data_IF_226596451624
#
_entry.id   IF_226596451624
#
_cell.length_a   1.000
_cell.length_b   1.000
_cell.length_c   1.000
_cell.angle_alpha   90.00
_cell.angle_beta   90.00
_cell.angle_gamma   90.00
#
_symmetry.space_group_name_H-M   'P 1'
#
loop_
_entity.id
_entity.type
_entity.pdbx_description
1 polymer ?
#
# COMPACT_ATOMS: atom_id res chain seq x y z
N UNK A 1 11.75 13.67 16.51
CA UNK A 1 11.19 13.12 16.36
C UNK A 1 11.01 12.49 14.53
N UNK A 2 11.92 10.85 14.51
CA UNK A 2 12.03 10.39 13.05
C UNK A 2 10.52 9.79 13.03
N UNK A 3 10.00 10.71 12.23
CA UNK A 3 8.29 10.59 12.11
C UNK A 3 8.17 9.21 10.92
N UNK A 4 7.73 8.28 10.96
CA UNK A 4 7.68 6.87 10.05
C UNK A 4 7.03 7.43 9.17
N UNK A 5 7.48 7.13 7.68
CA UNK A 5 7.22 8.04 6.58
C UNK A 5 6.15 6.97 6.07
N UNK A 6 5.13 7.57 6.86
CA UNK A 6 3.64 6.65 6.31
C UNK A 6 2.67 7.87 5.89
N UNK A 7 2.45 7.82 4.47
CA UNK A 7 1.47 8.64 3.92
C UNK A 7 -0.20 8.13 4.28
N UNK A 8 -0.67 9.27 4.64
CA UNK A 8 -2.17 9.37 5.02
C UNK A 8 -2.85 9.24 3.37
N UNK A 9 -3.45 8.09 3.03
CA UNK A 9 -4.67 7.98 1.65
C UNK A 9 -5.10 9.36 1.03
N UNK A 10 -5.87 9.71 2.75
CA UNK A 10 -6.48 11.23 2.25
C UNK A 10 -5.45 12.57 1.59
N UNK A 11 -4.36 12.17 2.04
CA UNK A 11 -3.32 13.25 1.62
C UNK A 11 -2.98 12.75 -0.08
N UNK A 12 -2.81 11.76 -0.11
CA UNK A 12 -1.85 10.69 -1.36
C UNK A 12 -2.55 9.88 -1.24
N UNK A 13 -2.81 9.19 -2.79
CA UNK A 13 -2.80 8.01 -3.03
C UNK A 13 -1.60 7.45 -3.73
N UNK A 14 -1.34 6.17 -3.35
CA UNK A 14 -0.03 5.49 -4.18
C UNK A 14 -0.18 5.75 -6.48
N UNK A 15 0.61 5.79 -6.82
CA UNK A 15 0.63 5.33 -8.18
C UNK A 15 -0.30 4.32 -7.86
N UNK A 16 -1.29 4.14 -9.64
CA UNK A 16 -2.18 3.09 -10.02
C UNK A 16 -0.56 2.15 -10.46
N UNK A 17 -0.96 0.41 -9.80
CA UNK A 17 -0.12 -0.59 -10.39
C UNK A 17 0.76 -0.51 -9.36
N UNK A 18 1.74 0.28 -8.69
CA UNK A 18 2.53 0.85 -7.73
C UNK A 18 2.57 -0.05 -6.58
N UNK A 19 3.21 -1.20 -6.10
CA UNK A 19 3.09 -1.95 -4.94
C UNK A 19 3.82 -1.13 -3.59
N UNK A 20 2.52 -0.69 -2.31
CA UNK A 20 3.39 -0.19 -1.34
C UNK A 20 2.89 -0.77 -0.19
N UNK A 21 3.57 -0.84 1.16
CA UNK A 21 2.90 -1.47 2.05
C UNK A 21 1.73 -0.96 2.56
N UNK A 22 1.00 -1.32 3.41
CA UNK A 22 -0.25 -0.60 3.95
C UNK A 22 -0.53 -2.06 5.19
N UNK A 23 -1.37 -1.18 6.01
CA UNK A 23 -1.63 -1.77 7.21
C UNK A 23 -3.57 -1.76 7.06
N UNK A 24 -3.75 -2.91 7.24
CA UNK A 24 -5.14 -3.78 7.03
C UNK A 24 -5.37 -4.78 8.48
N UNK A 25 -6.22 -4.02 9.00
CA UNK A 25 -6.29 -4.30 10.60
C UNK A 25 -5.02 -4.82 11.69
N UNK A 26 -4.84 -5.25 11.84
CA UNK A 26 -3.15 -5.86 13.11
C UNK A 26 -1.85 -6.29 12.18
N UNK A 27 -2.41 -6.48 10.40
CA UNK A 27 -0.98 -6.77 9.85
C UNK A 27 -0.96 -5.70 8.57
N UNK A 28 0.56 -6.31 8.01
CA UNK A 28 1.14 -5.65 7.05
C UNK A 28 1.21 -6.41 6.10
N UNK A 29 0.75 -5.59 4.89
CA UNK A 29 0.48 -6.72 3.24
C UNK A 29 1.23 -5.53 2.37
N UNK A 30 1.86 -6.17 0.99
CA UNK A 30 2.19 -5.48 -0.43
C UNK A 30 0.80 -5.27 -0.69
N UNK A 31 0.35 -4.17 -1.08
CA UNK A 31 -0.62 -3.97 -2.16
C UNK A 31 -0.66 -2.81 -3.01
N UNK A 32 -1.61 -2.51 -4.19
CA UNK A 32 -1.85 -1.57 -5.08
C UNK A 32 -2.53 -0.82 -5.60
N UNK A 33 -2.92 -0.48 -6.05
CA UNK A 33 -4.27 0.83 -6.53
C UNK A 33 -4.47 -0.70 -8.18
N UNK A 34 -5.06 -1.54 -7.94
CA UNK A 34 -5.61 -1.70 -9.13
C UNK A 34 -6.13 -1.33 -10.23
N UNK A 35 -5.53 -1.15 -11.39
CA UNK A 35 -5.89 -0.25 -12.54
C UNK A 35 -7.34 -0.84 -13.02
N UNK A 36 -8.06 -2.04 -13.25
CA UNK A 36 -8.82 -2.90 -13.51
C UNK A 36 -10.50 -2.29 -12.57
N UNK A 37 -10.38 -2.20 -11.17
CA UNK A 37 -11.29 -1.72 -10.46
C UNK A 37 -10.87 -0.16 -9.39
N UNK A 38 -10.05 0.34 -9.75
CA UNK A 38 -9.28 1.03 -8.88
C UNK A 38 -9.44 0.61 -7.21
N UNK A 39 -9.54 -0.37 -6.83
CA UNK A 39 -9.53 -0.94 -5.34
C UNK A 39 -8.00 -1.21 -4.90
N UNK A 40 -7.68 -1.63 -3.76
CA UNK A 40 -6.53 -2.17 -3.44
C UNK A 40 -6.92 -3.61 -3.76
N UNK A 41 -4.94 -4.08 -3.80
CA UNK A 41 -5.40 -5.49 -4.69
C UNK A 41 -3.83 -6.06 -3.97
N UNK A 42 -3.57 -7.32 -3.37
CA UNK A 42 -2.37 -7.46 -2.90
C UNK A 42 -1.55 -8.74 -3.92
N UNK A 43 -2.27 -8.69 -5.05
CA UNK A 43 -2.14 -9.64 -6.41
C UNK A 43 -2.47 -11.56 -6.21
N UNK A 44 -3.10 -11.56 -5.39
CA UNK A 44 -3.13 -12.93 -4.58
C UNK A 44 -4.71 -13.51 -4.31
N UNK A 45 -4.77 -12.91 -2.89
CA UNK A 45 -5.80 -13.23 -2.20
C UNK A 45 -6.34 -12.17 -1.33
N UNK A 46 -6.16 -10.48 -1.26
CA UNK A 46 -6.65 -9.73 -0.59
C UNK A 46 -6.88 -9.04 -1.95
N UNK A 47 -8.20 -9.31 -2.98
CA UNK A 47 -8.80 -8.01 -4.27
C UNK A 47 -9.82 -7.38 -3.43
N UNK A 48 -10.08 -6.40 -4.57
CA UNK A 48 -11.02 -6.04 -4.47
C UNK A 48 -11.28 -5.00 -3.05
N UNK A 49 -10.42 -4.85 -2.27
CA UNK A 49 -10.51 -3.45 -1.35
C UNK A 49 -10.71 -2.65 -1.35
N UNK A 50 -12.19 -1.93 -0.79
CA UNK A 50 -12.59 -0.56 -0.97
C UNK A 50 -11.69 0.17 -0.33
N UNK A 51 -11.14 1.16 -1.24
CA UNK A 51 -10.45 2.46 -0.75
C UNK A 51 -10.15 2.87 0.39
N UNK A 52 -11.32 3.10 1.11
CA UNK A 52 -12.07 3.12 2.55
C UNK A 52 -11.40 2.49 3.70
N UNK A 53 -10.73 1.54 3.60
CA UNK A 53 -10.58 0.46 4.64
C UNK A 53 -9.06 0.56 4.69
N UNK A 54 -8.28 1.04 3.89
CA UNK A 54 -6.34 1.34 4.22
C UNK A 54 -6.39 2.82 4.40
N UNK A 55 -6.08 3.57 5.55
CA UNK A 55 -6.17 4.69 6.02
C UNK A 55 -4.48 5.83 5.66
N UNK A 56 -3.29 4.20 5.73
CA UNK A 56 -1.61 4.60 5.23
C UNK A 56 -1.54 3.86 4.22
N UNK A 57 -0.47 4.18 3.66
CA UNK A 57 0.39 3.44 2.79
C UNK A 57 1.80 4.21 3.10
N UNK A 58 3.13 3.24 2.78
CA UNK A 58 4.29 3.36 2.75
C UNK A 58 5.00 2.80 1.80
N UNK A 59 6.14 3.96 1.34
CA UNK A 59 6.93 3.41 0.17
C UNK A 59 7.62 1.78 0.41
N UNK A 60 7.65 0.70 -0.55
CA UNK A 60 8.59 -0.28 -0.18
C UNK A 60 9.61 0.55 -0.28
N UNK A 61 11.09 -0.01 0.64
CA UNK A 61 12.20 -0.16 1.32
C UNK A 61 12.49 -0.46 -0.46
N UNK A 62 13.71 0.21 -0.71
CA UNK A 62 14.81 -0.41 -1.87
C UNK A 62 15.11 -1.48 -1.51
N UNK A 63 14.46 -2.13 -2.33
CA UNK A 63 15.74 -3.43 -2.18
C UNK A 63 17.04 -3.57 -2.25
N UNK A 64 17.92 -4.30 -1.04
CA UNK A 64 19.05 -4.23 -0.64
C UNK A 64 19.82 -4.89 -2.04
N UNK A 65 20.65 -4.26 -2.04
CA UNK A 65 21.92 -4.43 -3.36
C UNK A 65 22.47 -5.45 -3.09
N UNK A 66 22.38 -6.91 -3.07
CA UNK A 66 23.25 -7.84 -2.55
C UNK A 66 24.21 -7.73 -2.84
N UNK A 67 25.26 -8.27 -2.05
CA UNK A 67 26.44 -8.54 -1.35
C UNK A 67 27.59 -9.28 -2.43
#
# INVERSE_FOLDING_TARGET
MQGTNWVKCSNKMPEVGKPVIVKLGAMLHIMHISDFDGKWDDGEFLSGVGLENIKYWHELPPMPEGE
#
